data_IF_156230374806
#
_entry.id   IF_156230374806
#
_cell.length_a   1.000
_cell.length_b   1.000
_cell.length_c   1.000
_cell.angle_alpha   90.00
_cell.angle_beta   90.00
_cell.angle_gamma   90.00
#
_symmetry.space_group_name_H-M   'P 1'
#
loop_
_entity.id
_entity.type
_entity.pdbx_description
1 polymer ?
#
# COMPACT_ATOMS: atom_id res chain seq x y z
N UNK A 1 10.82 30.36 2.18
CA UNK A 1 11.88 30.60 3.41
C UNK A 1 12.28 29.63 4.19
N UNK A 2 13.27 28.44 4.16
CA UNK A 2 13.67 27.51 5.12
C UNK A 2 15.02 27.66 5.53
N UNK A 3 14.68 27.51 6.50
CA UNK A 3 15.75 27.93 7.85
C UNK A 3 16.45 26.55 7.78
N UNK A 4 16.85 25.69 7.80
CA UNK A 4 18.49 24.78 8.44
C UNK A 4 18.54 25.23 9.56
N UNK A 5 18.23 23.91 10.50
CA UNK A 5 18.83 24.00 11.90
C UNK A 5 19.67 22.87 12.26
N UNK A 6 20.76 22.41 11.74
CA UNK A 6 21.48 21.90 12.28
C UNK A 6 23.32 22.17 12.73
N UNK A 7 22.73 22.73 14.04
CA UNK A 7 24.25 23.38 14.35
C UNK A 7 23.72 23.61 15.86
N UNK A 8 24.15 22.70 16.46
CA UNK A 8 24.68 22.92 18.18
C UNK A 8 25.56 21.86 18.36
N UNK A 9 27.24 22.14 18.36
CA UNK A 9 28.16 21.28 18.75
C UNK A 9 28.32 21.60 20.23
N UNK A 10 28.34 20.84 21.38
CA UNK A 10 28.50 21.92 22.86
C UNK A 10 30.12 21.49 23.11
N UNK A 11 31.20 21.96 23.36
CA UNK A 11 32.73 22.22 23.61
C UNK A 11 32.85 20.55 24.35
N UNK A 12 34.41 19.87 23.32
CA UNK A 12 35.27 18.91 24.61
C UNK A 12 35.85 19.60 25.63
N UNK A 13 35.47 19.29 26.81
CA UNK A 13 36.51 19.19 28.55
C UNK A 13 37.15 17.88 28.35
N UNK A 14 37.97 17.69 28.18
CA UNK A 14 39.23 16.63 28.82
C UNK A 14 39.05 16.32 30.40
N UNK A 15 39.25 14.91 30.59
CA UNK A 15 39.15 14.30 31.91
C UNK A 15 39.11 14.15 33.31
N UNK A 16 38.18 12.81 33.14
CA UNK A 16 38.77 11.98 34.34
C UNK A 16 37.80 10.16 34.06
N UNK A 17 39.23 9.64 34.14
CA UNK A 17 38.68 7.87 34.38
C UNK A 17 37.86 7.74 36.14
N UNK A 18 36.59 7.89 36.27
CA UNK A 18 35.87 7.37 37.21
C UNK A 18 35.05 6.52 37.18
N UNK A 19 34.81 5.39 38.25
CA UNK A 19 33.72 4.45 37.77
C UNK A 19 32.75 4.64 37.24
N UNK A 20 31.90 4.67 36.20
CA UNK A 20 30.78 4.67 35.84
C UNK A 20 29.64 4.62 37.17
N UNK A 21 28.74 4.87 37.45
CA UNK A 21 26.85 4.85 38.35
C UNK A 21 25.71 4.41 37.20
N UNK A 22 25.24 3.20 37.27
CA UNK A 22 24.61 2.49 36.13
C UNK A 22 23.39 4.27 36.39
N UNK A 23 23.38 4.76 35.31
CA UNK A 23 21.86 5.33 34.42
C UNK A 23 20.91 4.58 34.81
N UNK A 24 19.83 4.91 35.65
CA UNK A 24 18.47 4.48 35.91
C UNK A 24 17.65 4.99 34.46
N UNK A 25 17.14 3.83 33.71
CA UNK A 25 16.49 3.76 32.37
C UNK A 25 15.12 4.35 32.78
N UNK A 26 14.83 5.90 32.34
CA UNK A 26 13.28 5.93 32.28
C UNK A 26 12.29 4.95 31.43
N UNK A 27 11.18 5.12 32.09
CA UNK A 27 9.85 4.19 31.78
C UNK A 27 9.20 4.57 30.70
N UNK A 28 9.04 3.90 29.88
CA UNK A 28 8.66 3.97 28.38
C UNK A 28 7.34 4.55 28.33
N UNK A 29 7.01 5.74 27.92
CA UNK A 29 5.43 6.07 27.81
C UNK A 29 4.16 5.57 27.12
N UNK A 30 4.77 4.36 26.46
CA UNK A 30 3.45 3.88 25.29
C UNK A 30 4.06 2.41 25.82
N UNK A 31 2.84 1.97 26.81
CA UNK A 31 2.69 0.41 27.08
C UNK A 31 2.09 -0.43 25.47
N UNK A 32 3.32 -1.34 25.23
CA UNK A 32 3.20 -2.08 24.75
C UNK A 32 3.92 -1.55 22.91
N UNK A 33 5.00 -2.27 22.42
CA UNK A 33 5.96 -2.20 21.38
C UNK A 33 5.56 -2.17 20.26
N UNK A 34 5.98 -2.28 19.44
CA UNK A 34 5.64 -2.55 17.77
C UNK A 34 5.25 -4.15 17.81
N UNK A 35 4.79 -5.01 18.80
CA UNK A 35 4.69 -5.87 19.02
C UNK A 35 3.10 -5.91 19.53
N UNK A 36 2.74 -4.67 19.99
CA UNK A 36 1.29 -4.94 20.48
C UNK A 36 0.31 -5.34 19.55
N UNK A 37 -0.61 -5.86 20.29
CA UNK A 37 -1.79 -6.57 19.40
C UNK A 37 -2.70 -5.99 18.64
N UNK A 38 -2.77 -4.68 18.93
CA UNK A 38 -3.39 -3.56 18.43
C UNK A 38 -2.53 -3.40 17.10
N UNK A 39 -1.43 -3.41 16.95
CA UNK A 39 -0.98 -2.89 15.54
C UNK A 39 -0.93 -4.50 14.56
N UNK A 40 -1.06 -5.44 15.40
CA UNK A 40 -0.98 -7.24 14.75
C UNK A 40 -2.30 -6.78 14.18
N UNK A 41 -3.27 -6.33 14.93
CA UNK A 41 -4.91 -6.58 14.21
C UNK A 41 -4.86 -5.58 13.57
N UNK A 42 -4.73 -4.42 13.46
CA UNK A 42 -4.85 -3.43 12.46
C UNK A 42 -3.92 -3.19 11.07
N UNK A 43 -2.92 -4.46 11.45
CA UNK A 43 -2.07 -4.68 10.10
C UNK A 43 -2.62 -6.03 9.08
N UNK A 44 -3.55 -6.80 10.10
CA UNK A 44 -4.24 -7.96 9.46
C UNK A 44 -5.91 -8.08 9.02
N UNK A 45 -6.56 -7.14 9.50
CA UNK A 45 -7.66 -6.66 8.96
C UNK A 45 -7.80 -5.77 7.82
N UNK A 46 -6.28 -5.18 7.39
CA UNK A 46 -6.70 -4.22 6.57
C UNK A 46 -6.01 -4.53 4.93
N UNK A 47 -5.32 -6.25 5.15
CA UNK A 47 -5.21 -6.55 3.95
C UNK A 47 -6.26 -7.91 3.53
N UNK A 48 -7.06 -8.18 4.66
CA UNK A 48 -7.70 -9.48 4.03
C UNK A 48 -8.92 -9.69 3.48
N UNK A 49 -9.51 -8.31 3.34
CA UNK A 49 -11.19 -8.52 3.46
C UNK A 49 -11.36 -7.81 1.36
N UNK A 50 -10.34 -7.85 0.71
CA UNK A 50 -10.96 -7.56 -0.84
C UNK A 50 -9.85 -8.00 -1.78
N UNK A 51 -9.96 -9.18 -2.14
CA UNK A 51 -8.54 -9.43 -3.30
C UNK A 51 -9.39 -8.95 -4.72
N UNK A 52 -10.59 -8.55 -4.89
CA UNK A 52 -10.76 -8.23 -6.13
C UNK A 52 -12.10 -7.24 -5.68
N UNK A 53 -12.57 -6.53 -6.92
CA UNK A 53 -13.54 -5.40 -6.13
C UNK A 53 -14.51 -5.75 -7.36
N UNK A 54 -16.01 -5.47 -7.21
CA UNK A 54 -16.88 -5.41 -8.80
C UNK A 54 -16.90 -4.14 -9.04
N UNK A 55 -16.67 -3.46 -9.82
CA UNK A 55 -16.70 -2.33 -10.51
C UNK A 55 -17.84 -2.73 -11.78
N UNK A 56 -18.26 -1.45 -11.70
CA UNK A 56 -19.42 -1.48 -12.90
C UNK A 56 -18.44 -0.65 -14.48
N UNK A 57 -19.59 -1.43 -15.53
CA UNK A 57 -18.73 -1.00 -16.71
C UNK A 57 -19.16 0.20 -17.18
N UNK A 58 -19.16 1.06 -16.76
CA UNK A 58 -19.63 2.49 -16.81
C UNK A 58 -18.46 3.19 -16.08
N UNK A 59 -17.48 2.71 -15.42
CA UNK A 59 -16.22 3.26 -14.85
C UNK A 59 -15.11 2.88 -15.67
N UNK A 60 -15.25 2.09 -16.69
CA UNK A 60 -13.94 1.57 -17.36
C UNK A 60 -14.14 1.82 -18.68
N UNK A 61 -12.91 2.90 -19.18
CA UNK A 61 -12.59 3.50 -20.03
C UNK A 61 -11.46 2.26 -21.27
N UNK A 62 -11.65 2.61 -22.72
CA UNK A 62 -10.84 1.62 -23.43
C UNK A 62 -8.80 1.69 -23.01
N UNK A 63 -8.90 0.87 -23.22
CA UNK A 63 -6.84 1.19 -22.82
C UNK A 63 -6.24 1.75 -24.55
N UNK A 64 -5.44 3.20 -24.71
CA UNK A 64 -4.92 3.14 -25.98
C UNK A 64 -3.90 2.28 -25.89
N UNK A 65 -3.40 1.03 -25.15
CA UNK A 65 -2.60 0.34 -25.30
C UNK A 65 -3.05 -0.24 -26.38
N UNK A 66 -2.73 -0.85 -27.85
CA UNK A 66 -3.06 -1.54 -28.76
C UNK A 66 -2.08 -2.45 -29.16
N UNK A 67 -2.35 -4.45 -28.06
CA UNK A 67 -1.49 -5.30 -28.33
C UNK A 67 -2.13 -6.08 -30.36
N UNK A 68 -1.25 -7.14 -30.69
CA UNK A 68 -1.38 -7.52 -31.76
C UNK A 68 -2.26 -8.25 -32.70
N UNK A 69 -2.85 -8.99 -30.96
CA UNK A 69 -4.22 -9.91 -30.49
C UNK A 69 -5.19 -9.17 -31.79
N UNK A 70 -5.72 -10.62 -32.44
CA UNK A 70 -6.91 -10.37 -32.94
C UNK A 70 -7.81 -10.72 -31.85
N UNK A 71 -8.93 -9.74 -31.54
CA UNK A 71 -9.96 -9.72 -30.62
C UNK A 71 -11.68 -10.67 -31.56
N UNK A 72 -10.90 -10.70 -32.74
CA UNK A 72 -12.53 -11.33 -33.43
C UNK A 72 -12.53 -12.64 -33.29
N UNK A 73 -11.46 -13.07 -32.92
CA UNK A 73 -10.96 -14.85 -32.59
C UNK A 73 -11.40 -15.13 -31.59
N UNK A 74 -12.95 -16.05 -31.73
CA UNK A 74 -13.38 -16.75 -30.81
C UNK A 74 -13.99 -15.68 -29.93
N UNK A 75 -14.60 -14.76 -30.11
CA UNK A 75 -15.08 -13.67 -29.06
C UNK A 75 -16.46 -14.06 -28.94
N UNK A 76 -17.19 -14.98 -30.03
CA UNK A 76 -18.77 -15.16 -29.79
C UNK A 76 -18.57 -16.10 -28.63
N UNK A 77 -18.39 -17.41 -29.02
CA UNK A 77 -17.79 -18.36 -27.95
C UNK A 77 -17.59 -17.70 -26.18
N UNK A 78 -16.24 -16.98 -26.53
CA UNK A 78 -16.30 -16.12 -25.05
C UNK A 78 -17.60 -15.55 -24.41
N UNK A 79 -18.38 -14.75 -25.24
CA UNK A 79 -19.13 -14.22 -24.95
C UNK A 79 -20.45 -15.45 -24.44
N UNK A 80 -20.55 -16.52 -25.41
CA UNK A 80 -21.55 -17.12 -24.93
C UNK A 80 -21.03 -18.22 -23.48
N UNK A 81 -19.78 -18.35 -23.12
CA UNK A 81 -19.19 -18.65 -21.77
C UNK A 81 -19.37 -17.91 -20.79
N UNK A 82 -19.19 -16.42 -21.23
CA UNK A 82 -19.58 -15.33 -19.68
C UNK A 82 -21.13 -15.51 -19.60
N UNK A 83 -21.54 -15.46 -20.05
CA UNK A 83 -23.62 -15.54 -20.31
C UNK A 83 -23.92 -16.76 -19.35
N UNK A 84 -23.57 -17.79 -19.79
CA UNK A 84 -23.60 -19.13 -18.83
C UNK A 84 -23.36 -18.86 -17.43
N UNK A 85 -21.99 -18.77 -17.34
CA UNK A 85 -21.33 -19.20 -16.21
C UNK A 85 -21.06 -17.97 -15.43
N UNK A 86 -20.96 -16.80 -16.06
CA UNK A 86 -20.36 -15.50 -15.64
C UNK A 86 -18.76 -15.15 -15.78
N UNK A 87 -18.59 -14.19 -14.99
CA UNK A 87 -16.84 -13.66 -15.41
C UNK A 87 -16.41 -14.60 -13.91
N UNK A 88 -15.48 -15.92 -14.79
CA UNK A 88 -15.12 -16.89 -13.85
C UNK A 88 -13.41 -16.26 -13.26
N UNK A 89 -12.44 -14.97 -14.50
CA UNK A 89 -11.15 -14.63 -14.18
C UNK A 89 -11.48 -13.44 -13.71
N UNK A 90 -10.41 -12.24 -13.04
CA UNK A 90 -11.06 -10.94 -12.49
C UNK A 90 -10.26 -10.58 -14.15
N UNK A 91 -10.58 -9.05 -13.89
CA UNK A 91 -9.52 -8.37 -15.25
C UNK A 91 -8.62 -7.71 -14.03
N UNK A 92 -7.67 -7.05 -14.74
CA UNK A 92 -6.37 -6.28 -14.35
C UNK A 92 -7.07 -5.00 -14.63
N UNK A 93 -7.36 -3.96 -13.93
CA UNK A 93 -7.11 -2.30 -14.22
C UNK A 93 -6.12 -1.62 -13.47
N UNK A 94 -5.84 -0.48 -14.62
CA UNK A 94 -5.31 0.94 -13.96
C UNK A 94 -6.29 1.76 -13.31
N UNK A 95 -6.20 2.44 -12.40
CA UNK A 95 -6.55 3.76 -11.37
C UNK A 95 -5.95 4.64 -12.94
N UNK A 96 -6.79 5.10 -13.38
CA UNK A 96 -6.83 7.25 -14.25
C UNK A 96 -7.19 7.92 -13.59
N UNK A 97 -6.78 9.19 -14.86
CA UNK A 97 -7.61 10.28 -13.95
C UNK A 97 -8.35 10.78 -14.85
N UNK A 98 -9.64 10.97 -15.00
CA UNK A 98 -10.83 11.43 -15.36
C UNK A 98 -12.10 11.23 -15.23
N UNK A 99 -12.91 11.37 -15.95
CA UNK A 99 -14.47 11.01 -15.63
C UNK A 99 -14.66 9.37 -14.87
N UNK A 100 -14.37 8.15 -16.23
CA UNK A 100 -14.15 6.66 -15.75
C UNK A 100 -12.69 6.64 -15.17
N UNK A 101 -12.69 6.09 -13.80
CA UNK A 101 -11.91 6.27 -13.14
C UNK A 101 -10.82 4.88 -13.36
N UNK A 102 -11.10 3.56 -14.24
CA UNK A 102 -10.47 2.19 -14.58
C UNK A 102 -10.40 2.25 -15.78
N UNK A 103 -9.02 2.00 -16.29
CA UNK A 103 -8.78 1.25 -17.71
C UNK A 103 -8.15 -0.53 -17.28
#
# INVERSE_FOLDING_TARGET
MARSMFGDIPPKVSSDDGPSAPRSRRKPIIKGGATSSKYITAATQGGSERTYQEIFLDQIQDSPIRDRIDLNEDIDSLIESIRDNGQQIPIHVRVVQGDTPYE
#
